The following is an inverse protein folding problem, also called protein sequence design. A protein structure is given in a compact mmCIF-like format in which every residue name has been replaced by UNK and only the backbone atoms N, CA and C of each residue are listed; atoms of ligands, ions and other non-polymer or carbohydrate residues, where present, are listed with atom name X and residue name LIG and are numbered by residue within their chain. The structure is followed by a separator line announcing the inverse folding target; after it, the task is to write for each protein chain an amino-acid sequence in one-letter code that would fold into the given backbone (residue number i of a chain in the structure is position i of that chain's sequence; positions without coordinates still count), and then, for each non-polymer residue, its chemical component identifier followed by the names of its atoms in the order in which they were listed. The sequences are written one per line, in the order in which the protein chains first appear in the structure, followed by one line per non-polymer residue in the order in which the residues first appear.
data_IF_222952278663
#
_entry.id   IF_222952278663
#
_cell.length_a   1.000
_cell.length_b   1.000
_cell.length_c   1.000
_cell.angle_alpha   90.00
_cell.angle_beta   90.00
_cell.angle_gamma   90.00
#
_symmetry.space_group_name_H-M   'P 1'
#
loop_
_entity.id
_entity.type
_entity.pdbx_description
1 polymer ?
#
# COMPACT_ATOMS: atom_id res chain seq x y z
N UNK A 1 10.02 -4.44 9.30
CA UNK A 1 9.83 -3.45 9.90
C UNK A 1 11.05 -2.12 9.37
N UNK A 2 12.47 -2.94 8.74
CA UNK A 2 13.71 -2.04 8.18
C UNK A 2 12.78 -1.55 6.67
N UNK A 3 11.73 -2.42 5.90
CA UNK A 3 11.41 -1.73 4.66
C UNK A 3 10.52 -0.70 5.06
N UNK A 4 9.65 -0.26 6.02
CA UNK A 4 8.91 0.56 6.13
C UNK A 4 9.67 1.37 6.70
N UNK A 5 10.34 1.73 7.38
CA UNK A 5 11.64 2.72 7.66
C UNK A 5 12.21 3.35 6.37
N UNK A 6 12.68 2.12 5.31
CA UNK A 6 13.01 2.92 4.33
C UNK A 6 12.04 3.69 3.44
N UNK A 7 10.98 3.25 3.26
CA UNK A 7 10.15 4.38 3.08
C UNK A 7 9.90 5.41 3.35
N UNK A 8 9.78 5.65 4.61
CA UNK A 8 9.49 7.11 5.19
C UNK A 8 11.14 7.60 5.11
N UNK A 9 12.27 7.24 5.00
CA UNK A 9 13.31 8.12 4.82
C UNK A 9 13.27 8.08 3.38
N UNK A 10 13.04 7.45 2.38
CA UNK A 10 12.54 8.02 0.75
C UNK A 10 11.44 9.11 0.68
N UNK A 11 10.95 9.06 1.22
CA UNK A 11 10.01 10.05 1.22
C UNK A 11 10.37 11.45 1.93
N UNK A 12 10.84 11.19 2.84
CA UNK A 12 11.38 12.77 3.99
C UNK A 12 12.46 13.36 3.53
N UNK A 13 13.92 12.09 3.45
CA UNK A 13 15.16 13.20 3.36
C UNK A 13 15.90 12.48 1.94
N UNK A 14 15.46 11.88 1.08
CA UNK A 14 15.99 11.81 -0.63
C UNK A 14 15.31 12.43 -0.93
N UNK A 15 16.21 13.43 -1.72
CA UNK A 15 15.10 14.19 -3.25
C UNK A 15 16.29 13.99 -4.25
N UNK A 16 17.40 13.02 -4.22
CA UNK A 16 18.45 12.19 -5.39
C UNK A 16 17.69 11.38 -6.09
N UNK A 17 17.93 11.10 -7.32
CA UNK A 17 17.38 10.16 -8.43
C UNK A 17 18.19 8.62 -8.33
N UNK A 18 19.30 9.02 -8.12
CA UNK A 18 20.07 7.69 -7.81
C UNK A 18 19.95 6.94 -6.36
N UNK A 19 19.97 7.44 -5.57
CA UNK A 19 19.85 7.75 -4.06
C UNK A 19 18.42 6.72 -3.63
N UNK A 20 17.23 7.09 -4.76
CA UNK A 20 16.03 6.53 -4.30
C UNK A 20 15.98 5.22 -4.76
N UNK A 21 16.64 5.21 -6.27
CA UNK A 21 16.95 3.60 -6.93
C UNK A 21 17.27 2.92 -5.81
N UNK A 22 18.20 2.87 -5.13
CA UNK A 22 18.88 1.71 -4.34
C UNK A 22 18.18 1.67 -3.26
N UNK A 23 17.42 2.86 -2.64
CA UNK A 23 16.69 2.58 -1.94
C UNK A 23 15.60 1.33 -2.31
N UNK A 24 15.23 1.84 -3.04
CA UNK A 24 13.64 1.38 -3.95
C UNK A 24 14.03 -0.06 -3.91
N UNK A 25 15.37 -0.64 -4.17
CA UNK A 25 15.71 -2.18 -5.00
C UNK A 25 16.58 -2.71 -3.44
N UNK A 26 16.69 -2.23 -2.63
CA UNK A 26 17.25 -2.61 -1.12
C UNK A 26 15.41 -2.82 -0.24
N UNK A 27 14.88 -2.03 -0.78
CA UNK A 27 13.03 -2.32 -0.09
C UNK A 27 12.32 -3.47 -0.42
N UNK A 28 13.00 -3.51 -2.03
CA UNK A 28 12.34 -4.72 -3.02
C UNK A 28 12.87 -6.13 -2.53
N UNK A 29 14.09 -6.20 -2.52
CA UNK A 29 15.09 -7.06 -2.22
C UNK A 29 13.97 -7.71 -0.28
N UNK A 30 14.28 -6.86 0.18
CA UNK A 30 13.84 -7.31 1.69
C UNK A 30 12.25 -7.35 1.91
N UNK A 31 11.56 -7.07 0.88
CA UNK A 31 10.00 -7.18 0.90
C UNK A 31 9.83 -8.81 -0.09
N UNK A 32 10.85 -9.37 -0.80
CA UNK A 32 11.05 -10.38 -1.21
C UNK A 32 10.96 -11.71 -0.62
N UNK A 33 12.21 -11.00 0.51
CA UNK A 33 12.77 -11.78 1.59
C UNK A 33 11.54 -12.30 2.90
N UNK A 34 10.83 -11.10 3.20
CA UNK A 34 9.91 -11.48 3.90
C UNK A 34 8.68 -11.70 3.71
N UNK A 35 8.45 -11.87 2.35
CA UNK A 35 7.25 -12.76 1.94
C UNK A 35 7.52 -14.42 1.86
N UNK A 36 8.84 -14.83 1.51
CA UNK A 36 9.65 -15.76 1.48
C UNK A 36 9.47 -16.57 3.13
N UNK A 37 9.87 -15.61 4.17
CA UNK A 37 9.56 -15.66 4.96
C UNK A 37 8.13 -16.05 6.11
N UNK A 38 7.12 -15.01 5.15
CA UNK A 38 5.67 -15.20 5.58
C UNK A 38 5.36 -17.02 5.18
N UNK A 39 5.64 -17.50 3.88
CA UNK A 39 5.74 -18.39 2.83
C UNK A 39 6.16 -19.98 3.55
N UNK A 40 7.59 -19.43 4.10
CA UNK A 40 7.77 -20.43 5.37
C UNK A 40 7.10 -20.87 6.72
N UNK A 41 6.99 -19.86 7.11
CA UNK A 41 6.21 -19.66 8.36
C UNK A 41 4.94 -20.65 8.03
N UNK A 42 3.96 -20.50 7.02
CA UNK A 42 2.89 -21.15 6.73
C UNK A 42 3.35 -22.72 6.77
N UNK A 43 4.19 -23.15 5.95
CA UNK A 43 4.78 -24.85 6.20
C UNK A 43 5.32 -24.82 7.32
N UNK A 44 5.61 -24.34 8.17
CA UNK A 44 5.95 -24.51 9.84
C UNK A 44 4.72 -25.03 10.66
N UNK A 45 3.85 -24.06 10.53
CA UNK A 45 2.53 -23.31 10.85
C UNK A 45 1.54 -25.03 10.39
N UNK A 46 1.41 -25.77 9.25
CA UNK A 46 1.19 -26.64 8.85
C UNK A 46 1.53 -27.81 9.75
N UNK A 47 2.95 -27.71 9.59
CA UNK A 47 3.77 -29.09 10.18
C UNK A 47 3.34 -29.34 11.66
N UNK A 48 3.37 -28.24 11.77
CA UNK A 48 2.80 -27.84 13.93
C UNK A 48 1.36 -28.89 13.82
N UNK A 49 0.42 -28.28 13.15
CA UNK A 49 -0.54 -28.86 13.12
C UNK A 49 -0.93 -30.45 12.81
N UNK A 50 -0.27 -30.97 11.93
CA UNK A 50 -0.40 -32.41 11.49
C UNK A 50 -0.08 -33.15 13.00
N UNK A 51 1.21 -32.58 13.41
CA UNK A 51 1.76 -32.75 14.56
C UNK A 51 0.78 -32.78 15.54
N UNK A 52 -0.28 -32.10 15.82
CA UNK A 52 -1.43 -31.71 16.93
C UNK A 52 -2.58 -32.47 16.67
N UNK A 53 -2.34 -33.45 15.64
CA UNK A 53 -3.73 -34.45 14.92
C UNK A 53 -5.09 -33.91 14.58
N UNK A 54 -4.67 -31.82 14.24
CA UNK A 54 -5.94 -31.33 13.98
C UNK A 54 -5.85 -31.32 12.36
N UNK A 55 -5.18 -31.38 11.65
CA UNK A 55 -5.31 -31.78 10.63
C UNK A 55 -4.58 -33.14 9.65
N UNK A 56 -5.12 -34.15 8.91
CA UNK A 56 -4.82 -34.72 7.83
C UNK A 56 -3.24 -34.62 7.32
N UNK A 57 -2.71 -35.95 7.52
CA UNK A 57 -1.25 -35.50 6.94
C UNK A 57 -1.17 -35.59 5.29
N UNK A 58 -2.19 -36.40 4.60
CA UNK A 58 -2.51 -36.10 3.10
C UNK A 58 -3.50 -34.89 2.69
N UNK A 59 -4.06 -33.64 3.85
CA UNK A 59 -4.74 -32.72 3.41
C UNK A 59 -3.96 -31.57 2.04
N UNK A 60 -4.47 -31.41 1.23
CA UNK A 60 -3.74 -30.62 0.16
C UNK A 60 -3.96 -29.04 0.74
N UNK A 61 -3.42 -27.66 -0.08
CA UNK A 61 -3.77 -26.77 0.44
C UNK A 61 -4.77 -26.19 -0.01
N UNK A 62 -5.55 -26.23 -0.63
CA UNK A 62 -6.99 -25.98 -1.21
C UNK A 62 -8.26 -26.36 -0.16
N UNK A 63 -7.67 -27.67 0.85
CA UNK A 63 -8.45 -28.14 1.46
C UNK A 63 -8.68 -27.03 2.92
N UNK A 64 -7.89 -26.33 3.15
CA UNK A 64 -7.44 -25.27 4.24
C UNK A 64 -7.80 -23.75 4.14
N UNK A 65 -9.42 -23.72 3.82
CA UNK A 65 -9.83 -22.27 2.94
C UNK A 65 -9.63 -20.96 4.19
N UNK A 66 -9.58 -21.03 5.36
CA UNK A 66 -9.50 -20.43 6.23
C UNK A 66 -8.22 -19.84 6.54
N UNK A 67 -6.99 -20.69 6.37
CA UNK A 67 -5.48 -20.53 6.82
C UNK A 67 -5.06 -20.10 4.84
N UNK A 68 -5.31 -20.82 4.02
CA UNK A 68 -4.97 -20.37 2.47
C UNK A 68 -5.98 -18.42 2.67
N UNK A 69 -6.76 -18.40 2.87
CA UNK A 69 -6.87 -16.81 3.06
C UNK A 69 -6.63 -15.63 3.84
N UNK A 70 -5.84 -16.58 4.97
CA UNK A 70 -5.02 -15.67 6.13
C UNK A 70 -3.69 -15.57 4.91
N UNK A 71 -3.29 -16.13 4.46
CA UNK A 71 -2.06 -16.28 3.77
C UNK A 71 -2.07 -15.58 3.08
N UNK A 72 -3.24 -15.43 2.19
CA UNK A 72 -3.02 -14.55 0.69
C UNK A 72 -3.56 -13.47 1.24
N UNK A 73 -4.24 -13.16 1.83
CA UNK A 73 -4.41 -11.60 3.03
C UNK A 73 -2.97 -11.22 3.43
N UNK A 74 -2.45 -11.97 4.07
CA UNK A 74 -0.49 -11.23 4.64
C UNK A 74 0.08 -11.33 3.48
N UNK A 75 0.03 -11.96 2.18
CA UNK A 75 0.78 -11.88 1.56
C UNK A 75 0.45 -10.36 0.34
N UNK A 76 -1.12 -10.01 0.41
CA UNK A 76 -1.31 -9.00 -0.46
C UNK A 76 -0.85 -7.97 0.37
N UNK A 77 -1.04 -7.77 1.84
CA UNK A 77 -0.73 -6.87 2.50
C UNK A 77 0.63 -6.60 2.50
N UNK A 78 1.24 -7.58 2.40
CA UNK A 78 3.14 -7.26 2.58
C UNK A 78 3.63 -7.45 1.42
N UNK A 79 2.72 -7.91 -0.04
CA UNK A 79 3.38 -7.15 -1.45
C UNK A 79 3.29 -5.38 -1.61
N UNK A 80 2.51 -4.74 -0.73
CA UNK A 80 2.42 -3.74 -1.46
C UNK A 80 3.50 -2.93 -1.17
N UNK A 81 4.64 -2.47 -2.21
CA UNK A 81 5.55 -1.55 -2.17
C UNK A 81 5.57 -1.06 -3.16
N UNK A 82 6.19 0.25 -3.25
CA UNK A 82 6.55 0.86 -4.70
C UNK A 82 7.61 0.50 -5.62
N UNK A 83 7.43 -0.21 -6.41
CA UNK A 83 8.47 -0.83 -7.59
C UNK A 83 9.78 0.29 -8.03
N UNK A 84 11.10 0.01 -8.35
CA UNK A 84 11.97 0.62 -8.64
C UNK A 84 11.55 0.71 -10.04
N UNK A 85 11.90 2.22 -10.62
CA UNK A 85 11.48 3.02 -11.67
C UNK A 85 10.29 3.36 -11.84
N UNK A 86 9.36 3.22 -11.10
CA UNK A 86 8.22 4.13 -11.31
C UNK A 86 8.36 6.08 -10.58
N UNK A 87 8.21 6.90 -11.64
CA UNK A 87 8.35 8.06 -11.16
C UNK A 87 7.43 8.40 -11.65
N UNK A 88 6.28 9.26 -10.97
CA UNK A 88 4.73 9.95 -11.87
C UNK A 88 4.55 10.71 -10.72
N UNK A 89 3.32 11.63 -11.15
CA UNK A 89 2.19 11.52 -10.22
C UNK A 89 0.86 11.21 -10.82
N UNK A 90 -0.20 11.01 -9.90
CA UNK A 90 -1.65 10.75 -10.15
C UNK A 90 -2.77 12.20 -10.00
N UNK A 91 -3.24 12.58 -10.26
CA UNK A 91 -4.00 13.52 -10.22
C UNK A 91 -5.47 12.60 -10.09
N UNK A 92 -5.81 13.47 -8.82
CA UNK A 92 -7.41 13.30 -8.14
C UNK A 92 -8.10 14.68 -8.12
N UNK A 93 -9.10 14.73 -8.90
CA UNK A 93 -9.90 15.51 -9.25
C UNK A 93 -11.21 15.74 -7.77
N UNK A 94 -11.50 16.53 -7.31
CA UNK A 94 -12.46 16.55 -6.21
C UNK A 94 -13.58 17.78 -6.62
N UNK A 95 -14.49 17.29 -6.77
CA UNK A 95 -15.70 18.11 -7.50
C UNK A 95 -16.19 18.93 -6.08
N UNK A 96 -16.11 19.98 -6.24
CA UNK A 96 -16.63 21.35 -5.68
C UNK A 96 -17.75 21.75 -5.95
N UNK A 97 -18.48 22.23 -7.04
CA UNK A 97 -19.64 23.00 -7.01
C UNK A 97 -19.81 22.92 -8.55
N UNK A 98 -21.07 23.19 -8.68
CA UNK A 98 -21.38 23.41 -10.54
C UNK A 98 -21.37 24.98 -10.82
N UNK A 99 -20.98 24.84 -12.13
CA UNK A 99 -20.82 26.32 -12.61
C UNK A 99 -22.51 26.47 -13.59
N UNK A 100 -23.06 27.77 -12.85
CA UNK A 100 -24.29 28.43 -13.35
C UNK A 100 -24.35 28.75 -15.34
N UNK A 101 -23.54 27.87 -15.95
CA UNK A 101 -23.31 28.01 -17.06
C UNK A 101 -24.48 28.02 -18.10
N UNK A 102 -26.04 28.33 -17.25
CA UNK A 102 -27.06 28.26 -18.59
C UNK A 102 -27.54 29.72 -18.85
N UNK A 103 -27.41 30.43 -17.83
CA UNK A 103 -28.01 31.74 -18.56
C UNK A 103 -27.07 33.22 -18.34
N UNK A 104 -26.24 33.51 -19.36
CA UNK A 104 -26.13 34.98 -20.08
C UNK A 104 -25.75 35.50 -21.02
N UNK A 105 -25.73 35.44 -22.39
CA UNK A 105 -25.58 36.17 -23.36
C UNK A 105 -25.44 37.41 -22.94
N UNK A 106 -24.25 37.77 -23.43
CA UNK A 106 -23.80 39.54 -23.86
C UNK A 106 -22.83 39.85 -22.36
N UNK A 107 -21.73 39.42 -22.70
CA UNK A 107 -20.68 40.46 -22.74
C UNK A 107 -19.13 40.06 -22.83
N UNK A 108 -18.75 40.23 -23.69
CA UNK A 108 -16.75 40.51 -24.01
C UNK A 108 -15.88 40.41 -22.98
N UNK A 109 -16.06 39.57 -21.59
CA UNK A 109 -14.95 38.89 -20.96
C UNK A 109 -15.26 37.69 -20.65
N UNK A 110 -14.20 37.06 -21.13
CA UNK A 110 -14.63 35.32 -21.08
C UNK A 110 -13.29 35.33 -19.72
N UNK A 111 -13.79 35.51 -18.69
CA UNK A 111 -13.33 34.86 -17.11
C UNK A 111 -14.15 33.72 -17.06
N UNK A 112 -13.87 32.79 -17.06
CA UNK A 112 -13.70 31.22 -16.59
C UNK A 112 -14.75 31.41 -15.13
N UNK A 113 -16.01 30.64 -15.08
CA UNK A 113 -16.82 30.70 -13.88
C UNK A 113 -15.71 30.22 -12.59
N UNK A 114 -15.14 29.22 -13.14
CA UNK A 114 -14.18 29.11 -12.27
C UNK A 114 -12.65 30.04 -11.67
N UNK A 115 -12.81 30.43 -10.46
CA UNK A 115 -11.48 31.42 -10.63
C UNK A 115 -10.14 30.05 -10.71
N UNK A 116 -8.98 30.64 -10.91
CA UNK A 116 -7.97 29.92 -10.26
C UNK A 116 -8.06 29.60 -8.92
N UNK A 117 -7.42 27.79 -8.68
CA UNK A 117 -6.93 27.09 -9.62
C UNK A 117 -8.09 25.81 -9.70
N UNK A 118 -9.58 26.26 -9.83
CA UNK A 118 -10.27 25.03 -10.38
C UNK A 118 -10.38 24.90 -12.10
N UNK A 119 -10.95 23.65 -12.32
CA UNK A 119 -10.69 23.29 -13.47
C UNK A 119 -12.32 23.24 -13.88
N UNK A 120 -12.77 23.39 -14.85
CA UNK A 120 -14.27 23.81 -15.51
C UNK A 120 -14.32 22.36 -16.57
N UNK A 121 -15.51 21.41 -15.83
CA UNK A 121 -15.25 20.03 -16.39
C UNK A 121 -16.92 19.80 -16.42
N UNK A 122 -17.49 18.69 -17.06
CA UNK A 122 -18.87 18.86 -17.20
C UNK A 122 -20.07 19.72 -16.62
N UNK A 123 -19.89 20.89 -16.53
CA UNK A 123 -20.73 21.95 -15.89
C UNK A 123 -20.49 21.99 -14.21
N UNK A 124 -19.13 21.45 -13.96
CA UNK A 124 -18.92 21.40 -12.36
C UNK A 124 -17.41 22.02 -12.54
N UNK A 125 -17.40 22.63 -11.06
CA UNK A 125 -15.54 22.63 -11.00
C UNK A 125 -15.37 22.31 -10.31
N UNK A 126 -13.65 21.63 -10.58
CA UNK A 126 -12.95 20.48 -10.19
C UNK A 126 -11.94 21.11 -9.60
N UNK A 127 -11.04 20.46 -8.59
CA UNK A 127 -10.00 20.66 -7.93
C UNK A 127 -9.05 19.61 -8.23
N UNK A 128 -7.81 19.99 -8.57
CA UNK A 128 -7.08 19.02 -8.80
C UNK A 128 -5.89 18.88 -8.37
N UNK A 129 -5.58 17.88 -7.48
CA UNK A 129 -4.55 17.54 -6.68
C UNK A 129 -3.40 16.77 -7.39
N UNK A 130 -1.98 16.41 -7.68
CA UNK A 130 -0.96 15.86 -8.14
C UNK A 130 -0.53 15.25 -6.78
N UNK A 131 -0.42 14.12 -6.72
CA UNK A 131 0.30 13.20 -5.90
C UNK A 131 1.20 12.03 -6.49
N UNK A 132 2.23 12.20 -6.32
CA UNK A 132 3.45 11.38 -6.11
C UNK A 132 3.15 9.86 -6.01
N UNK A 133 3.45 8.93 -6.89
CA UNK A 133 3.05 7.96 -6.41
C UNK A 133 3.98 7.48 -5.46
N UNK A 134 4.67 7.78 -4.83
CA UNK A 134 5.75 7.66 -3.28
C UNK A 134 4.66 8.02 -2.52
N UNK A 135 3.71 8.66 -2.49
CA UNK A 135 2.16 8.02 -1.38
C UNK A 135 2.05 7.23 -1.16
N UNK A 136 1.94 6.25 -2.58
CA UNK A 136 0.96 4.89 -1.99
C UNK A 136 2.13 4.12 -1.52
N UNK A 137 3.52 4.51 -0.98
CA UNK A 137 4.50 4.07 0.18
C UNK A 137 3.40 3.68 1.29
N UNK A 138 3.27 4.42 1.18
CA UNK A 138 2.72 4.56 3.13
C UNK A 138 1.49 3.65 3.37
N UNK A 139 0.98 2.78 2.33
CA UNK A 139 0.24 1.52 2.63
C UNK A 139 0.77 0.42 3.04
N UNK A 140 2.73 0.97 3.08
CA UNK A 140 3.13 -0.61 3.20
C UNK A 140 3.43 0.00 5.14
N UNK A 141 2.69 0.77 5.69
CA UNK A 141 2.73 1.11 7.07
C UNK A 141 1.63 -0.37 7.53
N UNK A 142 0.85 -0.70 6.99
CA UNK A 142 -0.21 -1.84 7.14
C UNK A 142 0.24 -2.77 7.70
N UNK A 143 1.59 -3.23 7.28
CA UNK A 143 2.62 -4.26 7.68
C UNK A 143 3.12 -3.88 9.41
N UNK A 144 2.69 -3.34 10.50
CA UNK A 144 3.06 -2.60 11.16
C UNK A 144 1.89 -4.30 12.48
N UNK A 145 0.79 -4.36 11.46
CA UNK A 145 -0.05 -5.63 12.02
C UNK A 145 1.05 -6.65 12.56
N UNK A 146 2.03 -7.28 12.04
CA UNK A 146 3.37 -8.17 12.59
C UNK A 146 3.63 -7.81 14.06
N UNK A 147 3.68 -6.29 14.57
CA UNK A 147 4.42 -6.04 15.39
C UNK A 147 3.50 -6.90 16.72
N UNK A 148 2.77 -6.63 17.24
CA UNK A 148 1.68 -7.17 18.02
C UNK A 148 1.72 -8.67 17.80
N UNK A 149 1.58 -8.98 16.91
CA UNK A 149 2.07 -10.91 16.75
C UNK A 149 3.11 -11.21 17.49
N UNK A 150 4.33 -10.71 16.79
CA UNK A 150 5.29 -10.75 17.39
C UNK A 150 5.21 -10.58 18.93
N UNK A 151 5.50 -9.56 19.52
CA UNK A 151 4.93 -9.20 21.24
C UNK A 151 4.62 -10.86 21.63
N UNK A 152 3.05 -11.24 21.24
CA UNK A 152 2.49 -12.07 21.56
C UNK A 152 2.45 -13.37 21.66
N UNK A 153 3.97 -13.76 20.47
CA UNK A 153 4.65 -15.34 20.64
C UNK A 153 5.95 -14.52 21.64
N UNK A 154 6.49 -14.13 21.15
CA UNK A 154 7.84 -13.48 22.53
C UNK A 154 6.58 -13.83 23.79
N UNK A 155 5.60 -12.93 24.24
CA UNK A 155 5.30 -13.19 25.52
C UNK A 155 5.11 -14.42 26.25
N UNK A 156 4.68 -15.53 25.18
CA UNK A 156 4.24 -16.58 25.30
C UNK A 156 5.45 -17.45 26.18
N UNK A 157 6.65 -16.85 25.45
CA UNK A 157 8.05 -17.57 25.95
C UNK A 157 9.11 -16.88 27.26
N UNK A 158 8.16 -15.72 27.46
CA UNK A 158 8.62 -15.53 28.93
C UNK A 158 8.07 -15.77 30.24
N UNK A 159 6.97 -17.11 30.00
CA UNK A 159 6.34 -17.78 31.17
C UNK A 159 7.09 -18.86 31.34
N UNK A 160 7.87 -18.96 30.66
CA UNK A 160 9.26 -20.63 31.28
C UNK A 160 10.49 -19.84 32.00
#
# INVERSE_FOLDING_TARGET
MTGVVLVILDNEYIEDLDSKLVLRVGNAALTVFLLGLICWRFVVERGILIRRNVLPPNVMVIGMPKQLLQLVLELSICAIFVPPGTSGSFDVREWKFYTDAETDGTSNSQKTSCGAPFIVEGGGCYLEYSYPFETLGLLSLLRLYMVPRVIRNLSSVARY
#
